data_IF_169030924239
#
_entry.id   IF_169030924239
#
_cell.length_a   1.000
_cell.length_b   1.000
_cell.length_c   1.000
_cell.angle_alpha   90.00
_cell.angle_beta   90.00
_cell.angle_gamma   90.00
#
_symmetry.space_group_name_H-M   'P 1'
#
loop_
_entity.id
_entity.type
_entity.pdbx_description
1 polymer ?
#
# COMPACT_ATOMS: atom_id res chain seq x y z
N UNK A 1 4.29 5.80 -1.23
CA UNK A 1 4.46 6.62 -0.35
C UNK A 1 3.38 6.49 0.98
N UNK A 2 3.88 6.44 2.33
CA UNK A 2 2.92 6.36 3.38
C UNK A 2 2.91 7.35 4.45
N UNK A 3 1.42 7.86 4.58
CA UNK A 3 0.97 8.75 5.79
C UNK A 3 0.18 8.09 6.99
N UNK A 4 0.48 8.43 8.33
CA UNK A 4 -0.44 8.37 9.42
C UNK A 4 -1.02 9.41 10.34
N UNK A 5 -1.75 9.57 10.45
CA UNK A 5 -1.92 11.10 11.26
C UNK A 5 -2.94 10.37 12.25
N UNK A 6 -3.06 11.48 13.35
CA UNK A 6 -4.26 11.01 14.29
C UNK A 6 -4.78 12.59 15.18
N UNK A 7 -5.98 12.48 15.06
CA UNK A 7 -6.68 14.12 15.70
C UNK A 7 -6.69 13.88 17.02
N UNK A 8 -7.15 15.34 17.77
CA UNK A 8 -7.57 15.16 18.93
C UNK A 8 -8.58 14.58 19.66
N UNK A 9 -9.31 14.36 19.17
CA UNK A 9 -10.38 13.09 19.22
C UNK A 9 -10.82 11.99 18.89
N UNK A 10 -9.47 11.55 18.51
CA UNK A 10 -9.16 10.30 18.67
C UNK A 10 -9.34 9.54 17.24
N UNK A 11 -9.66 10.21 16.24
CA UNK A 11 -9.66 9.91 14.58
C UNK A 11 -8.15 9.23 14.17
N UNK A 12 -8.11 8.30 13.53
CA UNK A 12 -6.65 8.08 13.42
C UNK A 12 -6.83 7.45 11.84
N UNK A 13 -6.01 7.71 10.75
CA UNK A 13 -6.23 7.78 9.27
C UNK A 13 -4.66 7.26 9.31
N UNK A 14 -4.66 5.80 8.28
CA UNK A 14 -3.25 5.38 7.84
C UNK A 14 -3.99 4.68 6.01
N UNK A 15 -2.60 6.16 5.20
CA UNK A 15 -2.92 6.07 4.17
C UNK A 15 -1.16 6.08 3.51
N UNK A 16 -1.58 4.85 2.52
CA UNK A 16 -0.44 4.98 1.16
C UNK A 16 -0.74 5.06 0.20
N UNK A 17 -0.31 6.08 -0.75
CA UNK A 17 -0.44 6.20 -1.98
C UNK A 17 0.38 6.01 -2.78
N UNK A 18 0.30 6.03 -4.12
CA UNK A 18 1.38 5.92 -5.36
C UNK A 18 0.83 6.17 -6.87
N UNK A 19 1.94 6.67 -7.34
CA UNK A 19 2.01 6.55 -8.77
C UNK A 19 2.75 4.99 -9.39
N UNK A 20 2.78 4.47 -8.83
CA UNK A 20 3.43 2.85 -9.02
C UNK A 20 5.04 3.50 -8.76
N UNK A 21 6.12 3.19 -9.72
CA UNK A 21 7.34 3.85 -9.95
C UNK A 21 7.42 4.92 -9.71
N UNK A 22 8.56 5.36 -8.93
CA UNK A 22 9.09 6.96 -8.71
C UNK A 22 9.19 7.63 -10.27
N UNK A 23 8.36 8.48 -10.46
CA UNK A 23 7.90 9.09 -11.76
C UNK A 23 6.87 8.88 -12.83
N UNK A 24 6.46 7.61 -11.71
CA UNK A 24 4.98 6.93 -12.85
C UNK A 24 5.52 6.41 -14.19
N UNK A 25 4.58 6.72 -15.41
CA UNK A 25 4.77 6.63 -16.14
C UNK A 25 5.84 7.61 -17.23
N UNK A 26 6.29 8.74 -16.11
CA UNK A 26 7.37 9.49 -16.57
C UNK A 26 6.26 10.79 -17.71
N UNK A 27 5.14 10.64 -17.49
CA UNK A 27 4.34 11.08 -18.50
C UNK A 27 3.74 12.10 -17.73
N UNK A 28 3.99 13.94 -17.93
CA UNK A 28 3.42 14.87 -17.57
C UNK A 28 2.11 14.90 -18.53
N UNK A 29 0.71 15.30 -17.26
CA UNK A 29 -0.08 16.22 -18.44
C UNK A 29 -0.18 17.35 -19.16
N UNK A 30 -0.24 17.56 -20.39
CA UNK A 30 -0.02 19.18 -20.51
C UNK A 30 -0.59 20.13 -20.09
N UNK A 31 -0.15 20.76 -19.90
CA UNK A 31 -0.76 22.18 -18.74
C UNK A 31 -1.85 21.68 -17.80
N UNK A 32 -1.31 20.42 -17.43
CA UNK A 32 -1.71 20.82 -15.69
C UNK A 32 -0.52 20.22 -14.69
N UNK A 33 0.38 19.86 -15.41
CA UNK A 33 1.79 19.71 -14.22
C UNK A 33 2.03 18.46 -13.57
N UNK A 34 1.12 17.19 -13.49
CA UNK A 34 1.01 15.95 -12.56
C UNK A 34 1.79 15.29 -13.32
N UNK A 35 2.42 14.15 -12.46
CA UNK A 35 2.54 12.49 -13.56
C UNK A 35 1.41 11.64 -13.33
N UNK A 36 1.29 11.23 -14.96
CA UNK A 36 0.50 10.00 -14.71
C UNK A 36 1.22 8.62 -14.32
N UNK A 37 0.37 7.83 -13.37
CA UNK A 37 0.97 6.46 -12.75
C UNK A 37 1.14 5.41 -13.73
N UNK A 38 2.09 4.70 -13.51
CA UNK A 38 1.98 3.52 -14.43
C UNK A 38 1.64 2.05 -13.73
N UNK A 39 0.38 2.32 -12.61
CA UNK A 39 -0.34 1.44 -12.17
C UNK A 39 -0.71 -0.01 -12.80
N UNK A 40 -1.15 -0.15 -13.86
CA UNK A 40 -1.01 -1.13 -15.45
C UNK A 40 0.36 -2.45 -15.06
N UNK A 41 1.27 -1.75 -14.31
CA UNK A 41 2.43 -2.78 -14.57
C UNK A 41 2.29 -3.88 -12.86
N UNK A 42 1.28 -3.06 -12.22
CA UNK A 42 0.99 -4.18 -11.25
C UNK A 42 -0.10 -5.40 -11.57
N UNK A 43 -0.74 -5.10 -12.58
CA UNK A 43 -1.31 -6.29 -12.94
C UNK A 43 -0.20 -7.23 -14.13
N UNK A 44 -0.51 -9.07 -14.12
CA UNK A 44 0.29 -9.66 -14.75
C UNK A 44 -0.23 -9.36 -16.14
N UNK A 45 1.26 -9.69 -17.20
CA UNK A 45 1.35 -9.29 -18.60
C UNK A 45 0.08 -10.56 -19.08
N UNK A 46 1.13 -11.38 -18.66
CA UNK A 46 0.77 -13.24 -18.95
C UNK A 46 0.50 -13.91 -17.71
N UNK A 47 -0.40 -14.70 -18.16
CA UNK A 47 -0.35 -15.67 -16.85
C UNK A 47 0.71 -16.39 -17.12
N UNK A 48 1.26 -16.93 -15.65
CA UNK A 48 2.42 -17.78 -15.21
C UNK A 48 2.51 -18.82 -15.53
N UNK A 49 0.88 -19.58 -15.07
CA UNK A 49 1.32 -20.68 -15.93
C UNK A 49 -0.60 -21.04 -16.43
N UNK A 50 -0.58 -21.67 -17.35
CA UNK A 50 -1.81 -21.83 -18.45
C UNK A 50 -2.91 -22.69 -18.26
N UNK A 51 -2.57 -23.71 -16.68
CA UNK A 51 -3.27 -24.34 -16.00
C UNK A 51 -3.97 -23.60 -14.94
N UNK A 52 -3.76 -22.59 -14.07
CA UNK A 52 -3.56 -22.08 -12.92
C UNK A 52 -4.23 -20.90 -13.68
N UNK A 53 -5.48 -20.36 -13.18
CA UNK A 53 -6.15 -19.07 -13.60
C UNK A 53 -5.24 -17.94 -12.38
N UNK A 54 -5.14 -17.04 -13.22
CA UNK A 54 -4.39 -15.52 -12.74
C UNK A 54 -5.46 -14.59 -12.75
N UNK A 55 -5.64 -14.33 -10.95
CA UNK A 55 -6.98 -13.61 -10.74
C UNK A 55 -6.10 -11.86 -11.18
N UNK A 56 -5.18 -11.78 -11.29
CA UNK A 56 -4.25 -10.41 -11.47
C UNK A 56 -4.42 -10.05 -13.40
N UNK A 57 -4.81 -10.95 -14.04
CA UNK A 57 -4.51 -10.36 -15.33
C UNK A 57 -5.70 -9.45 -15.59
N UNK A 58 -5.16 -8.16 -16.36
CA UNK A 58 -5.60 -6.91 -16.85
C UNK A 58 -7.14 -7.34 -17.27
N UNK A 59 -8.18 -6.20 -17.09
CA UNK A 59 -9.43 -6.47 -17.28
C UNK A 59 -10.17 -4.83 -17.51
N UNK A 60 -11.34 -4.39 -18.10
CA UNK A 60 -11.61 -3.33 -17.88
C UNK A 60 -12.88 -3.05 -16.45
N UNK A 61 -12.54 -1.72 -15.88
CA UNK A 61 -12.75 -1.46 -14.60
C UNK A 61 -11.76 -2.33 -13.65
N UNK A 62 -11.52 -3.04 -13.91
CA UNK A 62 -10.56 -3.92 -12.26
C UNK A 62 -9.43 -3.11 -12.25
N UNK A 63 -9.24 -3.32 -10.83
CA UNK A 63 -8.20 -2.73 -10.08
C UNK A 63 -6.71 -3.58 -10.10
N UNK A 64 -5.76 -3.37 -10.19
CA UNK A 64 -4.29 -4.17 -10.23
C UNK A 64 -3.87 -4.51 -8.92
N UNK A 65 -3.37 -5.88 -8.31
CA UNK A 65 -3.15 -6.13 -7.39
C UNK A 65 -1.90 -5.62 -6.81
N UNK A 66 -2.36 -4.62 -5.46
CA UNK A 66 -1.54 -3.79 -4.70
C UNK A 66 -0.68 -4.55 -3.76
N UNK A 67 0.39 -4.33 -3.05
CA UNK A 67 0.89 -4.70 -2.24
C UNK A 67 1.14 -4.09 -0.75
N UNK A 68 0.18 -2.73 -0.82
CA UNK A 68 -0.12 -1.37 0.00
C UNK A 68 -1.12 -2.27 1.09
N UNK A 69 -0.42 -2.19 2.19
CA UNK A 69 -0.83 -2.80 3.75
C UNK A 69 -0.59 -1.36 4.59
N UNK A 70 -1.68 -0.24 4.61
CA UNK A 70 -2.06 0.78 5.74
C UNK A 70 -2.86 0.29 6.41
N UNK A 71 -2.05 0.27 7.94
CA UNK A 71 -3.07 -1.09 9.25
C UNK A 71 -2.53 0.14 10.42
N UNK A 72 -3.92 -0.19 10.98
CA UNK A 72 -4.39 0.44 12.24
C UNK A 72 -4.57 -0.90 12.87
N UNK A 73 -3.91 -1.15 14.69
CA UNK A 73 -4.27 -2.21 15.61
C UNK A 73 -4.89 -1.35 16.26
N UNK A 74 -5.78 -2.30 16.82
CA UNK A 74 -6.90 -1.34 17.97
C UNK A 74 -6.62 -2.71 19.12
N UNK A 75 -7.03 -2.04 20.64
CA UNK A 75 -6.97 -2.83 21.55
C UNK A 75 -8.38 -3.68 21.81
N UNK A 76 -7.98 -4.41 22.76
CA UNK A 76 -9.40 -5.22 23.11
C UNK A 76 -10.95 -4.25 23.47
N UNK A 77 -10.52 -3.08 23.55
CA UNK A 77 -11.70 -2.12 23.83
C UNK A 77 -12.13 -1.21 22.58
N UNK A 78 -11.44 -1.32 21.53
CA UNK A 78 -11.66 -0.88 20.11
C UNK A 78 -11.06 0.30 20.09
N UNK A 79 -10.02 0.78 20.89
CA UNK A 79 -9.03 1.71 21.01
C UNK A 79 -8.07 1.72 19.65
N UNK A 80 -7.21 2.80 19.01
CA UNK A 80 -6.06 2.59 18.20
C UNK A 80 -4.87 2.65 18.96
N UNK A 81 -4.22 1.43 18.97
CA UNK A 81 -2.43 1.42 19.87
C UNK A 81 -1.80 1.73 19.09
N UNK A 82 -1.82 1.55 17.13
CA UNK A 82 -0.20 2.19 16.54
C UNK A 82 -1.30 1.70 15.09
N UNK A 83 -0.99 2.83 14.19
CA UNK A 83 -0.74 3.11 12.87
C UNK A 83 0.09 3.34 11.80
N UNK A 84 0.47 2.21 11.02
CA UNK A 84 1.56 1.97 10.66
C UNK A 84 1.28 1.97 8.87
N UNK A 85 2.18 1.91 8.13
CA UNK A 85 2.55 1.68 6.74
C UNK A 85 3.53 2.10 6.24
N UNK A 86 3.73 1.22 4.56
CA UNK A 86 4.99 1.60 3.90
C UNK A 86 5.03 1.54 3.09
N UNK A 87 6.27 2.71 1.94
CA UNK A 87 6.19 1.50 0.54
C UNK A 87 7.00 0.81 0.46
N UNK A 88 7.10 0.58 -0.70
CA UNK A 88 7.87 -0.27 -0.88
C UNK A 88 8.25 -1.32 -1.84
N UNK A 89 6.86 -1.74 -3.03
CA UNK A 89 6.45 -2.29 -4.06
C UNK A 89 5.85 -3.85 -3.04
N UNK A 90 6.59 -5.07 -3.81
CA UNK A 90 6.89 -6.30 -2.71
C UNK A 90 7.07 -6.24 -1.34
N UNK A 91 8.01 -5.61 -1.06
CA UNK A 91 8.62 -5.77 0.69
C UNK A 91 7.20 -5.14 1.80
N UNK A 92 6.28 -4.20 0.93
CA UNK A 92 5.36 -3.39 1.94
C UNK A 92 4.94 -3.90 2.99
N UNK A 93 4.27 -5.68 2.59
CA UNK A 93 3.68 -6.14 3.44
C UNK A 93 5.02 -6.84 4.58
N UNK A 94 5.96 -6.78 3.97
CA UNK A 94 7.04 -8.17 5.02
C UNK A 94 7.34 -6.74 5.82
N UNK A 95 7.87 -5.10 5.77
CA UNK A 95 7.75 -4.22 6.46
C UNK A 95 6.84 -3.68 7.41
N UNK A 96 5.46 -3.97 7.10
CA UNK A 96 4.92 -3.61 8.14
C UNK A 96 4.40 -4.90 9.00
N UNK A 97 4.69 -6.27 8.68
CA UNK A 97 4.52 -7.27 9.72
C UNK A 97 5.72 -7.05 10.41
N UNK A 98 7.03 -6.84 10.17
CA UNK A 98 8.27 -6.63 11.03
C UNK A 98 8.43 -5.59 11.87
N UNK A 99 7.49 -4.67 11.11
CA UNK A 99 7.48 -3.46 12.32
C UNK A 99 6.60 -3.45 13.31
N UNK A 100 5.09 -4.43 12.76
CA UNK A 100 4.40 -4.40 13.71
C UNK A 100 5.13 -5.68 15.03
N UNK A 101 5.30 -6.41 14.34
CA UNK A 101 5.90 -7.28 15.47
C UNK A 101 7.07 -7.11 16.32
N UNK A 102 7.93 -5.69 15.55
CA UNK A 102 9.03 -5.37 16.35
C UNK A 102 8.21 -4.66 17.32
N UNK A 103 7.13 -4.01 17.27
CA UNK A 103 6.53 -3.28 18.53
C UNK A 103 5.92 -3.61 19.61
N UNK A 104 5.30 -4.52 18.95
CA UNK A 104 4.30 -5.75 19.59
C UNK A 104 4.52 -6.82 20.32
N UNK A 105 5.48 -7.08 19.87
CA UNK A 105 6.03 -8.73 20.77
C UNK A 105 7.48 -8.44 21.04
N UNK A 106 7.82 -7.28 20.62
CA UNK A 106 9.40 -7.58 20.83
C UNK A 106 9.43 -6.43 21.84
N UNK A 107 8.76 -5.37 22.07
CA UNK A 107 8.68 -3.87 23.07
C UNK A 107 9.87 -3.05 22.42
N UNK A 108 9.95 -2.99 20.77
CA UNK A 108 11.11 -2.02 20.46
C UNK A 108 9.99 -0.66 20.21
N UNK A 109 10.50 0.63 20.05
CA UNK A 109 10.32 1.62 20.07
C UNK A 109 9.65 1.90 18.60
N UNK A 110 8.66 2.79 18.42
CA UNK A 110 7.92 2.86 17.00
C UNK A 110 9.02 3.54 16.26
#
# INVERSE_FOLDING_TARGET
THLTTADRWGNVVSYTLTIEQTGGSAITVPGRGFLLNNELTDFSFTQANPAVPDPNLPGPGKRPRSSISPTIVLDRHGEPVVALGSPGGATIITTVLQTLTGYVDRGLPL
#
